data_IF_405143565628
#
_entry.id   IF_405143565628
#
_cell.length_a   1.000
_cell.length_b   1.000
_cell.length_c   1.000
_cell.angle_alpha   90.00
_cell.angle_beta   90.00
_cell.angle_gamma   90.00
#
_symmetry.space_group_name_H-M   'P 1'
#
loop_
_entity.id
_entity.type
_entity.pdbx_description
1 polymer ?
#
# COMPACT_ATOMS: atom_id res chain seq x y z
N UNK A 1 1.69 -2.11 -22.88
CA UNK A 1 1.86 -2.14 -22.42
C UNK A 1 2.01 -1.28 -21.34
N UNK A 2 1.53 -1.43 -20.74
CA UNK A 2 1.77 -0.79 -20.31
C UNK A 2 2.18 -0.61 -19.40
N UNK A 3 2.53 -0.93 -18.89
CA UNK A 3 2.85 -1.27 -17.72
C UNK A 3 3.37 0.20 -17.34
N UNK A 4 2.74 0.11 -15.95
CA UNK A 4 2.35 0.96 -15.48
C UNK A 4 3.46 1.28 -14.63
N UNK A 5 4.08 1.65 -14.66
CA UNK A 5 4.66 2.00 -13.42
C UNK A 5 4.31 2.86 -12.44
N UNK A 6 3.10 2.82 -11.70
CA UNK A 6 2.82 3.55 -11.02
C UNK A 6 2.75 3.60 -9.62
N UNK A 7 3.27 4.83 -9.55
CA UNK A 7 3.54 4.69 -7.34
C UNK A 7 2.34 5.86 -7.09
N UNK A 8 2.18 5.33 -5.58
CA UNK A 8 1.57 6.27 -4.92
C UNK A 8 2.34 6.49 -3.56
N UNK A 9 2.29 7.58 -3.66
CA UNK A 9 2.83 8.19 -2.14
C UNK A 9 1.95 8.02 -0.79
N UNK A 10 2.71 8.16 0.23
CA UNK A 10 1.67 7.96 1.35
C UNK A 10 0.48 8.27 1.35
N UNK A 11 0.62 9.52 1.36
CA UNK A 11 -0.60 10.39 1.10
C UNK A 11 -1.77 9.73 0.19
N UNK A 12 -1.38 9.66 -1.00
CA UNK A 12 -2.52 8.85 -1.84
C UNK A 12 -3.29 7.33 -1.77
N UNK A 13 -1.84 6.20 -0.83
CA UNK A 13 -2.17 5.45 -0.59
C UNK A 13 -3.23 5.26 0.66
N UNK A 14 -2.73 6.57 1.69
CA UNK A 14 -3.84 6.56 2.74
C UNK A 14 -5.32 7.14 2.16
N UNK A 15 -5.14 7.76 1.29
CA UNK A 15 -6.62 8.45 1.36
C UNK A 15 -7.40 7.34 -0.06
N UNK A 16 -6.53 6.37 -0.56
CA UNK A 16 -7.21 5.11 -1.12
C UNK A 16 -7.79 4.20 -0.55
N UNK A 17 -7.16 3.78 1.14
CA UNK A 17 -7.70 2.66 1.61
C UNK A 17 -8.67 3.66 2.94
N UNK A 18 -8.37 5.16 2.76
CA UNK A 18 -8.91 5.41 3.86
C UNK A 18 -9.03 5.53 5.27
N UNK A 19 -7.50 5.69 5.17
CA UNK A 19 -7.08 5.36 6.79
C UNK A 19 -5.78 6.61 7.15
N UNK A 20 -5.69 7.05 7.99
CA UNK A 20 -4.81 7.86 8.02
C UNK A 20 -3.38 7.81 8.02
N UNK A 21 -2.16 8.91 7.04
CA UNK A 21 -0.70 8.47 6.81
C UNK A 21 -0.41 8.06 7.57
N UNK A 22 -0.60 8.53 9.24
CA UNK A 22 0.34 7.98 10.12
C UNK A 22 0.37 6.51 10.45
N UNK A 23 -0.92 5.61 10.10
CA UNK A 23 -0.98 3.97 9.74
C UNK A 23 -0.03 3.74 9.15
N UNK A 24 0.30 4.04 7.96
CA UNK A 24 1.66 3.65 6.72
C UNK A 24 2.74 3.98 7.37
N UNK A 25 3.20 5.04 8.19
CA UNK A 25 3.94 5.04 9.06
C UNK A 25 4.37 4.11 10.30
N UNK A 26 3.23 3.46 10.73
CA UNK A 26 3.35 2.89 11.46
C UNK A 26 3.90 1.62 11.46
N UNK A 27 3.47 1.62 10.32
CA UNK A 27 3.92 -0.15 9.52
C UNK A 27 4.80 0.20 9.32
N UNK A 28 5.47 0.86 8.45
CA UNK A 28 6.63 0.50 7.92
C UNK A 28 7.80 0.44 9.40
N UNK A 29 7.44 1.09 10.53
CA UNK A 29 8.35 1.22 11.48
C UNK A 29 8.01 -0.47 12.53
N UNK A 30 7.32 -0.88 11.95
CA UNK A 30 6.74 -2.08 12.44
C UNK A 30 7.10 -3.18 11.14
N UNK A 31 7.57 -2.98 10.71
CA UNK A 31 7.75 -4.02 9.40
C UNK A 31 6.63 -4.40 8.71
N UNK A 32 5.53 -3.98 8.63
CA UNK A 32 4.55 -4.35 8.16
C UNK A 32 3.99 -3.78 7.29
N UNK A 33 2.71 -4.24 6.68
CA UNK A 33 1.83 -3.51 5.65
C UNK A 33 2.29 -3.75 4.34
N UNK A 34 2.23 -2.84 2.78
CA UNK A 34 2.70 -3.59 1.51
C UNK A 34 4.22 -3.04 1.13
N UNK A 35 4.60 -4.12 0.40
CA UNK A 35 5.80 -3.25 -0.22
C UNK A 35 5.92 -2.13 -0.11
N UNK A 36 6.97 -1.51 -0.08
CA UNK A 36 7.13 0.04 -0.63
C UNK A 36 8.97 0.63 -1.20
N UNK A 37 8.80 1.06 -1.54
CA UNK A 37 10.36 1.73 -2.45
C UNK A 37 10.95 2.65 -1.49
N UNK A 38 11.79 3.07 -0.83
CA UNK A 38 12.43 4.41 -0.49
C UNK A 38 13.56 4.51 -1.59
N UNK A 39 13.40 5.73 -2.09
CA UNK A 39 14.19 6.68 -2.91
C UNK A 39 14.71 7.87 -2.79
N UNK A 40 15.71 8.13 -2.11
CA UNK A 40 16.26 9.19 -2.02
C UNK A 40 15.20 10.25 -1.00
N UNK A 41 15.15 9.72 0.49
CA UNK A 41 14.25 10.21 1.39
C UNK A 41 12.57 9.76 1.02
N UNK A 42 12.13 9.85 -0.12
CA UNK A 42 10.94 9.28 -0.33
C UNK A 42 10.09 8.29 -0.23
N UNK A 43 9.23 7.91 -0.13
CA UNK A 43 8.35 6.30 -0.04
C UNK A 43 7.39 6.72 -1.11
N UNK A 44 7.77 5.50 -1.76
CA UNK A 44 6.79 4.93 -2.98
C UNK A 44 6.09 3.80 -2.62
N UNK A 45 5.22 3.17 -3.09
CA UNK A 45 4.38 2.08 -3.27
C UNK A 45 3.83 2.12 -4.45
N UNK A 46 4.74 1.11 -5.16
CA UNK A 46 4.66 0.46 -6.17
C UNK A 46 2.52 0.19 -6.62
N UNK A 47 2.31 0.82 -7.72
CA UNK A 47 0.59 0.26 -7.52
C UNK A 47 0.15 -0.84 -7.56
N UNK A 48 0.99 -2.54 -8.27
CA UNK A 48 1.15 -3.24 -8.56
C UNK A 48 1.09 -4.16 -7.00
N UNK A 49 2.18 -3.46 -5.86
CA UNK A 49 2.38 -4.59 -4.86
C UNK A 49 0.98 -4.33 -4.45
N UNK A 50 0.85 -2.99 -4.21
CA UNK A 50 -0.97 -2.76 -3.66
C UNK A 50 -1.98 -3.11 -4.10
N UNK A 51 -2.08 -3.31 -4.96
CA UNK A 51 -3.03 -4.01 -5.88
C UNK A 51 -2.83 -5.79 -5.11
N UNK A 52 -1.69 -6.21 -4.93
CA UNK A 52 -1.24 -7.56 -4.30
C UNK A 52 -1.82 -7.28 -3.58
N UNK A 53 -1.39 -6.42 -2.35
CA UNK A 53 -2.00 -6.35 -0.52
C UNK A 53 -3.22 -5.94 -0.51
N UNK A 54 -4.15 -5.83 -1.23
CA UNK A 54 -5.37 -5.34 -1.36
C UNK A 54 -5.84 -6.82 -1.70
N UNK A 55 -5.70 -7.62 -2.37
CA UNK A 55 -6.20 -9.09 -3.04
C UNK A 55 -5.97 -10.30 -1.80
N UNK A 56 -4.82 -10.08 -1.20
CA UNK A 56 -4.16 -10.73 0.11
C UNK A 56 -5.27 -10.57 1.42
N UNK A 57 -5.52 -9.55 1.46
CA UNK A 57 -6.57 -8.93 2.50
C UNK A 57 -7.90 -8.79 2.20
N UNK A 58 -8.99 -9.10 1.36
CA UNK A 58 -10.29 -9.39 0.70
C UNK A 58 -10.40 -10.19 1.89
N UNK A 59 -11.40 -10.31 2.30
CA UNK A 59 -11.84 -11.46 3.60
C UNK A 59 -13.10 -11.36 2.63
N UNK A 60 -13.25 -12.91 2.27
CA UNK A 60 -14.76 -13.45 1.78
C UNK A 60 -14.94 -14.31 2.60
N UNK A 61 -16.41 -13.96 3.26
CA UNK A 61 -17.59 -14.77 4.77
C UNK A 61 -18.42 -15.64 3.80
N UNK A 62 -18.08 -17.14 3.62
CA UNK A 62 -18.96 -17.78 3.28
C UNK A 62 -19.46 -18.72 4.38
N UNK A 63 -19.19 -18.23 5.39
CA UNK A 63 -19.83 -18.64 6.60
C UNK A 63 -20.62 -18.55 6.82
N UNK A 64 -20.93 -19.30 7.66
CA UNK A 64 -22.09 -19.53 7.59
C UNK A 64 -21.85 -19.04 8.89
#
# INVERSE_FOLDING_TARGET
>A
MTTSSEFLTDAQLAARWQIHRQTLIRWRRQSTGPPYLRIEGRVLYPLAEVEQYEKANIITHTEP
#
